data_IF_127196773737
#
_entry.id   IF_127196773737
#
_cell.length_a   1.000
_cell.length_b   1.000
_cell.length_c   1.000
_cell.angle_alpha   90.00
_cell.angle_beta   90.00
_cell.angle_gamma   90.00
#
_symmetry.space_group_name_H-M   'P 1'
#
loop_
_entity.id
_entity.type
_entity.pdbx_description
1 polymer ?
#
# COMPACT_ATOMS: atom_id res chain seq x y z
N UNK A 1 19.64 8.83 -18.76
CA UNK A 1 19.54 8.44 -18.00
C UNK A 1 19.64 9.35 -16.65
N UNK A 2 18.06 9.42 -15.03
CA UNK A 2 18.30 9.78 -14.52
C UNK A 2 19.11 9.45 -13.52
N UNK A 3 19.76 10.21 -12.73
CA UNK A 3 20.63 10.04 -11.38
C UNK A 3 20.22 8.87 -10.46
N UNK A 4 19.10 8.49 -10.48
CA UNK A 4 18.02 8.44 -9.18
C UNK A 4 18.14 9.12 -7.93
N UNK A 5 18.69 10.71 -8.30
CA UNK A 5 18.61 11.74 -7.28
C UNK A 5 17.48 11.98 -6.79
N UNK A 6 17.00 12.28 -5.35
CA UNK A 6 15.66 12.73 -4.91
C UNK A 6 15.82 14.54 -4.61
N UNK A 7 15.17 14.98 -5.59
CA UNK A 7 15.40 16.59 -5.65
C UNK A 7 14.57 17.04 -4.62
N UNK A 8 13.11 16.37 -4.64
CA UNK A 8 12.13 17.06 -2.74
C UNK A 8 11.43 15.68 -2.82
N UNK A 9 11.20 15.60 -1.72
CA UNK A 9 9.90 14.86 -1.06
C UNK A 9 9.40 15.34 -0.11
N UNK A 10 8.11 14.69 -0.10
CA UNK A 10 7.18 15.45 0.99
C UNK A 10 5.87 14.57 0.96
N UNK A 11 4.84 14.83 1.96
CA UNK A 11 3.81 14.52 1.95
C UNK A 11 2.58 15.74 2.64
N UNK A 12 1.54 15.65 1.67
CA UNK A 12 0.41 16.22 2.39
C UNK A 12 -0.67 15.32 3.41
N UNK A 13 -1.02 15.99 4.36
CA UNK A 13 -1.52 15.31 5.72
C UNK A 13 -2.68 16.57 5.42
N UNK A 14 -4.05 15.72 6.30
CA UNK A 14 -5.25 16.27 6.54
C UNK A 14 -5.98 17.25 5.17
N UNK A 15 -5.88 16.64 3.95
CA UNK A 15 -6.69 17.26 3.05
C UNK A 15 -8.01 16.75 3.54
N UNK A 16 -8.67 17.84 2.85
CA UNK A 16 -10.16 17.92 3.13
C UNK A 16 -10.67 18.66 4.65
N UNK A 17 -9.64 18.54 5.38
CA UNK A 17 -9.76 18.27 6.91
C UNK A 17 -9.28 20.01 7.32
N UNK A 18 -10.05 20.83 8.13
CA UNK A 18 -9.18 21.99 8.98
C UNK A 18 -7.66 21.72 8.98
N UNK A 19 -6.49 22.66 8.57
CA UNK A 19 -5.43 22.68 9.38
C UNK A 19 -4.92 21.65 8.24
N UNK A 20 -4.99 21.44 6.91
CA UNK A 20 -3.93 20.43 6.06
C UNK A 20 -3.22 21.33 6.10
N UNK A 21 -1.71 20.68 5.64
CA UNK A 21 -0.15 21.20 5.70
C UNK A 21 0.69 20.22 4.92
N UNK A 22 1.63 20.73 3.84
CA UNK A 22 2.51 19.75 3.27
C UNK A 22 4.05 19.48 4.11
N UNK A 23 4.03 18.29 4.52
CA UNK A 23 5.55 18.12 5.26
C UNK A 23 6.43 18.48 3.80
N UNK A 24 7.29 18.87 3.88
CA UNK A 24 7.96 19.08 2.50
C UNK A 24 9.88 18.45 2.71
N UNK A 25 10.35 17.53 2.45
CA UNK A 25 12.19 17.82 2.70
C UNK A 25 12.93 18.38 1.56
N UNK A 26 13.51 19.38 1.48
CA UNK A 26 13.72 19.68 0.11
C UNK A 26 15.10 19.20 -0.50
N UNK A 27 15.87 19.84 -1.40
CA UNK A 27 17.12 19.29 -2.27
C UNK A 27 18.46 19.42 -1.14
N UNK A 28 18.43 20.18 -0.02
CA UNK A 28 19.00 19.84 0.78
C UNK A 28 19.03 19.51 2.31
N UNK A 29 18.06 18.67 2.23
CA UNK A 29 17.73 17.92 3.44
C UNK A 29 16.65 18.30 4.37
N UNK A 30 16.60 19.88 4.08
CA UNK A 30 15.73 20.19 5.56
C UNK A 30 14.15 20.01 5.44
N UNK A 31 13.75 19.99 6.49
CA UNK A 31 12.87 19.73 6.95
C UNK A 31 11.97 21.11 7.15
N UNK A 32 10.72 20.95 6.48
CA UNK A 32 9.45 21.96 6.57
C UNK A 32 8.47 21.41 6.61
N UNK A 33 7.65 22.83 7.48
CA UNK A 33 6.10 22.19 7.56
C UNK A 33 5.28 23.56 6.76
N UNK A 34 4.51 23.27 5.90
CA UNK A 34 3.80 24.35 5.24
C UNK A 34 2.14 24.15 5.78
N UNK A 35 1.63 24.97 6.30
CA UNK A 35 0.18 25.00 6.40
C UNK A 35 -0.20 25.70 5.08
N UNK A 36 -1.65 25.11 4.61
CA UNK A 36 -2.43 25.55 3.47
C UNK A 36 -4.11 24.58 3.69
N UNK A 37 -5.08 25.18 3.83
CA UNK A 37 -6.23 24.77 3.55
C UNK A 37 -6.36 24.49 2.17
N UNK A 38 -6.77 22.41 2.04
CA UNK A 38 -6.65 21.63 1.08
C UNK A 38 -7.77 21.13 0.95
N UNK A 39 -9.44 21.95 0.46
CA UNK A 39 -10.53 21.08 0.03
C UNK A 39 -10.66 19.93 -0.56
N UNK A 40 -9.48 19.48 -1.48
CA UNK A 40 -9.49 18.34 -1.98
C UNK A 40 -8.24 17.69 -2.70
N UNK A 41 -8.13 16.61 -3.32
CA UNK A 41 -6.60 16.32 -3.85
C UNK A 41 -6.18 17.16 -4.78
N UNK A 42 -7.13 18.30 -5.98
CA UNK A 42 -6.63 19.30 -7.01
C UNK A 42 -5.81 20.49 -6.08
N UNK A 43 -6.20 20.85 -5.28
CA UNK A 43 -5.46 21.64 -4.15
C UNK A 43 -4.36 21.45 -3.47
N UNK A 44 -4.31 19.92 -3.55
CA UNK A 44 -3.32 19.65 -2.94
C UNK A 44 -1.95 19.55 -4.09
N UNK A 45 -2.71 19.27 -5.07
CA UNK A 45 -1.55 18.63 -6.00
C UNK A 45 -0.96 20.00 -6.72
N UNK A 46 -1.79 21.02 -6.98
CA UNK A 46 -1.74 22.53 -7.20
C UNK A 46 -0.21 22.64 -6.60
N UNK A 47 -0.80 22.53 -4.71
CA UNK A 47 0.30 23.10 -4.14
C UNK A 47 1.46 22.76 -4.27
N UNK A 48 1.51 21.36 -4.09
CA UNK A 48 2.64 20.78 -4.74
C UNK A 48 3.37 21.03 -5.23
N UNK A 49 3.00 21.39 -6.81
CA UNK A 49 3.26 22.05 -7.91
C UNK A 49 3.77 23.65 -7.29
N UNK A 50 3.26 24.19 -7.05
CA UNK A 50 3.58 25.43 -6.66
C UNK A 50 4.76 25.94 -5.72
N UNK A 51 5.03 24.58 -5.02
CA UNK A 51 6.18 24.44 -4.18
C UNK A 51 7.27 24.11 -4.78
N UNK A 52 7.64 23.37 -5.82
CA UNK A 52 8.45 22.61 -6.27
C UNK A 52 9.08 23.93 -7.83
N UNK A 53 8.21 24.24 -7.86
CA UNK A 53 8.97 26.17 -8.72
C UNK A 53 8.88 27.41 -7.56
N UNK A 54 8.83 27.22 -6.23
CA UNK A 54 8.86 28.36 -5.32
C UNK A 54 10.46 28.79 -5.22
N UNK A 55 10.89 29.96 -5.22
CA UNK A 55 12.07 30.48 -4.91
C UNK A 55 12.91 29.89 -3.95
N UNK A 56 12.69 29.70 -2.52
CA UNK A 56 12.93 28.92 -1.69
C UNK A 56 12.90 27.89 -1.24
N UNK A 57 11.90 27.28 -2.06
CA UNK A 57 11.92 25.11 -1.57
C UNK A 57 11.73 24.97 -2.82
N UNK A 58 11.84 25.47 -4.19
CA UNK A 58 11.73 24.88 -5.36
C UNK A 58 12.73 24.05 -5.81
N UNK A 59 12.86 22.90 -6.70
CA UNK A 59 14.15 21.98 -7.17
C UNK A 59 13.90 22.29 -9.18
N UNK A 60 12.62 22.91 -9.18
CA UNK A 60 12.89 23.26 -10.29
C UNK A 60 11.75 24.75 -10.90
N UNK A 61 12.39 25.54 -12.10
CA UNK A 61 11.99 26.76 -12.78
C UNK A 61 10.54 26.69 -13.25
N UNK A 62 10.63 25.70 -13.78
CA UNK A 62 9.16 25.59 -14.83
C UNK A 62 8.45 23.60 -14.95
N UNK A 63 7.19 24.44 -14.85
CA UNK A 63 6.71 23.00 -15.33
C UNK A 63 6.77 22.49 -16.09
N UNK A 64 7.37 22.46 -16.99
CA UNK A 64 8.12 22.13 -18.78
C UNK A 64 9.39 21.08 -18.25
N UNK A 65 10.03 21.55 -16.90
CA UNK A 65 10.63 20.63 -16.40
C UNK A 65 10.47 19.24 -15.94
N UNK A 66 9.31 19.05 -15.86
CA UNK A 66 8.76 17.52 -15.35
C UNK A 66 8.49 16.71 -16.72
N UNK A 67 9.25 15.79 -16.98
CA UNK A 67 9.17 14.84 -18.39
C UNK A 67 7.77 14.05 -18.05
N UNK A 68 7.41 13.37 -17.09
CA UNK A 68 6.42 12.30 -16.88
C UNK A 68 5.90 12.94 -15.18
N UNK A 69 4.82 12.05 -15.16
CA UNK A 69 4.14 11.42 -13.83
C UNK A 69 4.19 10.19 -13.25
N UNK A 70 4.22 9.49 -12.33
CA UNK A 70 3.81 8.09 -12.01
C UNK A 70 2.54 8.30 -10.95
N UNK A 71 1.72 7.77 -11.40
CA UNK A 71 0.51 7.46 -10.44
C UNK A 71 0.31 6.20 -10.00
N UNK A 72 0.48 5.92 -8.30
CA UNK A 72 -0.17 5.03 -7.60
C UNK A 72 -0.91 4.51 -7.63
N UNK A 73 -1.78 3.11 -8.18
CA UNK A 73 -2.81 3.11 -8.57
C UNK A 73 -3.43 1.57 -7.53
N UNK A 74 -4.10 1.59 -6.93
CA UNK A 74 -4.22 0.74 -5.74
C UNK A 74 -4.54 -0.76 -5.94
N UNK A 75 -5.81 -0.83 -7.13
CA UNK A 75 -6.27 -1.69 -8.10
C UNK A 75 -6.24 -2.13 -9.44
N UNK A 76 -5.42 -3.07 -10.19
CA UNK A 76 -5.68 -2.92 -11.30
C UNK A 76 -6.35 -4.27 -11.88
N UNK A 77 -6.98 -5.04 -10.81
CA UNK A 77 -7.48 -6.12 -11.35
C UNK A 77 -6.99 -7.36 -12.03
N UNK A 78 -7.35 -7.94 -13.14
CA UNK A 78 -6.74 -9.08 -13.70
C UNK A 78 -6.02 -8.20 -15.15
N UNK A 79 -6.37 -7.15 -15.14
CA UNK A 79 -6.02 -6.33 -16.56
C UNK A 79 -4.88 -5.93 -16.22
N UNK A 80 -4.00 -5.46 -15.71
CA UNK A 80 -2.80 -4.92 -15.13
C UNK A 80 -1.41 -5.99 -14.72
N UNK A 81 -0.67 -6.71 -15.33
CA UNK A 81 0.22 -7.09 -15.01
C UNK A 81 1.54 -6.22 -14.81
N UNK A 82 1.34 -5.12 -15.30
CA UNK A 82 3.18 -3.95 -15.46
C UNK A 82 2.26 -2.60 -15.12
N UNK A 83 3.38 -1.45 -15.01
CA UNK A 83 3.11 -0.02 -14.74
C UNK A 83 2.99 0.06 -16.72
N UNK A 84 1.85 0.80 -16.56
CA UNK A 84 1.14 1.18 -18.14
C UNK A 84 1.06 2.84 -18.22
N UNK A 85 1.53 3.84 -19.36
CA UNK A 85 1.11 4.62 -19.74
C UNK A 85 -0.23 4.82 -19.63
N UNK A 86 -0.77 6.15 -19.31
CA UNK A 86 -2.51 6.76 -19.04
C UNK A 86 -3.14 7.08 -20.54
N UNK A 87 -4.00 6.11 -20.71
CA UNK A 87 -4.72 6.48 -21.48
C UNK A 87 -6.53 6.82 -21.48
N UNK A 88 -6.92 6.69 -22.17
CA UNK A 88 -8.30 6.62 -22.34
C UNK A 88 -9.22 5.25 -21.48
N UNK A 89 -8.56 4.27 -22.13
CA UNK A 89 -8.49 3.09 -22.27
C UNK A 89 -8.59 2.46 -21.13
N UNK A 90 -7.18 3.01 -20.56
CA UNK A 90 -6.55 2.61 -18.90
C UNK A 90 -7.21 3.24 -17.89
N UNK A 91 -8.03 4.19 -18.06
CA UNK A 91 -9.13 5.47 -17.09
C UNK A 91 -10.03 3.93 -16.65
N UNK A 92 -10.75 3.97 -18.15
CA UNK A 92 -12.16 3.17 -18.08
C UNK A 92 -11.91 1.49 -17.41
N UNK A 93 -10.93 1.24 -17.42
CA UNK A 93 -10.54 -0.28 -17.17
C UNK A 93 -10.28 -0.40 -15.76
N UNK A 94 -9.47 1.35 -14.96
CA UNK A 94 -9.55 1.72 -13.67
C UNK A 94 -10.96 1.78 -13.24
N UNK A 95 -11.42 2.36 -13.50
CA UNK A 95 -12.77 2.66 -13.09
C UNK A 95 -13.66 1.20 -13.10
N UNK A 96 -13.74 0.38 -14.12
CA UNK A 96 -14.38 -1.05 -13.73
C UNK A 96 -13.67 -1.69 -12.55
N UNK A 97 -12.52 -1.47 -12.34
CA UNK A 97 -11.41 -1.90 -10.94
C UNK A 97 -12.01 -1.27 -9.62
N UNK A 98 -13.01 0.06 -9.66
CA UNK A 98 -12.93 0.59 -8.39
C UNK A 98 -14.01 -0.26 -7.57
N UNK A 99 -14.78 -1.27 -8.19
CA UNK A 99 -15.53 -2.25 -7.24
C UNK A 99 -14.51 -2.75 -6.29
N UNK A 100 -13.80 -3.16 -6.54
CA UNK A 100 -12.65 -4.11 -5.88
C UNK A 100 -12.08 -3.43 -5.19
N UNK A 101 -12.12 -1.93 -5.16
CA UNK A 101 -11.34 -0.91 -4.55
C UNK A 101 -11.70 0.54 -4.40
N UNK A 102 -12.99 0.47 -3.52
CA UNK A 102 -13.63 1.51 -3.33
C UNK A 102 -13.54 2.87 -2.58
N UNK A 103 -12.57 2.29 -1.83
CA UNK A 103 -11.86 3.50 -1.11
C UNK A 103 -10.85 4.13 -1.65
N UNK A 104 -10.28 3.74 -2.84
CA UNK A 104 -8.77 4.35 -3.15
C UNK A 104 -8.80 4.51 -4.56
N UNK A 105 -9.50 3.59 -5.47
CA UNK A 105 -9.37 4.01 -7.28
C UNK A 105 -9.98 5.16 -7.10
N UNK A 106 -11.33 5.35 -6.85
CA UNK A 106 -11.51 6.79 -7.14
C UNK A 106 -10.72 7.79 -6.58
N UNK A 107 -10.35 7.69 -5.54
CA UNK A 107 -9.68 8.84 -5.50
C UNK A 107 -7.74 8.95 -6.11
N UNK A 108 -7.49 7.66 -6.39
CA UNK A 108 -6.77 7.47 -7.55
C UNK A 108 -6.50 8.54 -8.41
N UNK A 109 -8.10 8.02 -9.05
CA UNK A 109 -8.50 8.85 -10.49
C UNK A 109 -8.73 10.49 -10.63
N UNK A 110 -8.84 10.45 -9.61
CA UNK A 110 -9.11 12.14 -8.98
C UNK A 110 -7.36 12.88 -9.19
N UNK A 111 -6.47 12.32 -8.69
CA UNK A 111 -5.01 12.43 -9.25
C UNK A 111 -4.93 12.40 -10.17
N UNK A 112 -5.06 11.55 -11.20
CA UNK A 112 -4.89 11.32 -12.73
C UNK A 112 -5.65 12.38 -13.11
N UNK A 113 -6.23 13.25 -13.27
CA UNK A 113 -7.49 13.72 -13.45
C UNK A 113 -7.26 15.61 -12.94
N UNK A 114 -6.54 15.59 -11.88
CA UNK A 114 -5.86 16.86 -11.55
C UNK A 114 -4.78 17.48 -11.91
N UNK A 115 -3.70 16.39 -12.29
CA UNK A 115 -2.35 16.46 -13.09
C UNK A 115 -2.64 16.80 -14.59
N UNK A 116 -4.15 15.98 -15.51
CA UNK A 116 -4.09 16.50 -16.50
C UNK A 116 -4.35 18.07 -16.75
N UNK A 117 -5.51 18.42 -15.61
CA UNK A 117 -5.95 19.73 -15.89
C UNK A 117 -5.42 20.47 -15.93
N UNK A 118 -3.73 20.56 -14.87
CA UNK A 118 -2.65 21.56 -13.95
C UNK A 118 -1.41 21.04 -15.16
N UNK A 119 -1.17 20.72 -15.67
CA UNK A 119 -0.25 20.54 -16.90
C UNK A 119 -0.90 19.01 -17.72
N UNK A 120 -1.62 19.83 -18.98
CA UNK A 120 -1.88 19.07 -19.69
C UNK A 120 -1.17 18.36 -20.99
N UNK A 121 -1.41 17.14 -21.24
CA UNK A 121 -0.54 16.37 -22.17
C UNK A 121 0.65 15.84 -21.66
N UNK A 122 0.99 15.87 -20.36
CA UNK A 122 2.21 15.50 -19.36
C UNK A 122 1.95 14.13 -19.63
N UNK A 123 3.09 12.84 -19.67
CA UNK A 123 2.99 11.55 -19.93
C UNK A 123 3.04 11.37 -18.72
N UNK A 124 1.71 10.24 -18.16
CA UNK A 124 1.06 9.88 -17.08
C UNK A 124 1.55 8.54 -17.08
N UNK A 125 1.88 7.77 -16.09
CA UNK A 125 2.12 6.25 -15.84
C UNK A 125 1.43 5.77 -14.55
N UNK A 126 0.35 4.85 -14.92
CA UNK A 126 0.07 3.85 -13.48
C UNK A 126 1.00 2.93 -13.58
N UNK A 127 0.97 2.77 -11.99
CA UNK A 127 1.92 1.71 -11.54
C UNK A 127 0.85 0.99 -10.22
N UNK A 128 1.09 0.29 -10.53
CA UNK A 128 -0.88 -0.69 -10.71
C UNK A 128 0.20 -1.34 -8.46
N UNK A 129 -0.14 -1.56 -7.46
CA UNK A 129 -0.55 -2.40 -6.32
C UNK A 129 -0.13 -3.70 -6.68
N UNK A 130 -1.07 -4.22 -7.22
CA UNK A 130 -1.50 -5.47 -7.48
C UNK A 130 -0.75 -6.29 -8.84
N UNK A 131 -0.05 -5.62 -9.42
CA UNK A 131 0.89 -5.66 -10.39
C UNK A 131 1.92 -6.81 -10.55
N UNK A 132 2.62 -6.90 -9.56
CA UNK A 132 3.63 -7.66 -9.49
C UNK A 132 3.24 -9.55 -8.64
N UNK A 133 2.19 -9.22 -8.35
CA UNK A 133 1.08 -10.14 -7.42
C UNK A 133 0.67 -10.88 -8.53
N UNK A 134 0.29 -10.32 -10.30
CA UNK A 134 -0.51 -11.02 -11.10
C UNK A 134 0.12 -12.57 -11.73
N UNK A 135 1.59 -12.52 -11.50
CA UNK A 135 2.34 -14.42 -11.91
C UNK A 135 2.05 -15.46 -10.55
N UNK A 136 0.82 -15.27 -9.78
CA UNK A 136 0.70 -15.83 -8.80
C UNK A 136 0.09 -17.51 -9.43
N UNK A 137 0.14 -18.63 -9.32
CA UNK A 137 -0.60 -20.10 -10.04
C UNK A 137 -1.87 -19.94 -8.95
N UNK A 138 -3.04 -20.36 -9.60
CA UNK A 138 -4.48 -20.43 -9.72
C UNK A 138 -4.55 -20.97 -8.26
N UNK A 139 -3.65 -22.13 -7.98
CA UNK A 139 -3.92 -22.61 -6.50
C UNK A 139 -3.34 -21.81 -5.36
N UNK A 140 -2.68 -20.62 -5.56
CA UNK A 140 -2.29 -19.20 -4.12
C UNK A 140 -3.31 -18.50 -4.63
N UNK A 141 -3.95 -18.12 -5.50
CA UNK A 141 -4.82 -17.32 -5.80
C UNK A 141 -6.25 -17.65 -5.28
N UNK A 142 -6.84 -18.91 -5.93
CA UNK A 142 -7.83 -18.71 -5.73
C UNK A 142 -9.05 -19.14 -3.97
N UNK A 143 -9.54 -18.45 -3.61
CA UNK A 143 -10.44 -18.61 -2.54
C UNK A 143 -11.40 -19.93 -2.44
N UNK A 144 -11.43 -20.95 -1.12
CA UNK A 144 -12.35 -21.93 -1.46
C UNK A 144 -14.00 -21.59 -1.60
N UNK A 145 -14.09 -20.50 -2.39
CA UNK A 145 -15.85 -20.31 -2.18
C UNK A 145 -16.33 -20.23 -3.75
N UNK A 146 -17.66 -20.87 -3.96
CA UNK A 146 -18.08 -21.37 -5.33
C UNK A 146 -17.59 -20.59 -6.49
N UNK A 147 -17.28 -21.38 -7.59
CA UNK A 147 -16.16 -20.81 -8.65
C UNK A 147 -16.84 -20.02 -9.19
N UNK A 148 -18.14 -19.28 -9.18
CA UNK A 148 -19.05 -18.18 -9.62
C UNK A 148 -18.56 -17.25 -9.57
N UNK A 149 -18.06 -16.78 -7.85
CA UNK A 149 -17.84 -15.59 -7.55
C UNK A 149 -16.33 -15.04 -8.14
N UNK A 150 -15.56 -16.44 -8.46
CA UNK A 150 -14.49 -15.96 -8.86
C UNK A 150 -14.42 -15.06 -10.71
N UNK A 151 -15.71 -16.27 -11.40
CA UNK A 151 -16.05 -15.59 -12.69
C UNK A 151 -17.34 -14.54 -12.80
N UNK A 152 -17.58 -14.31 -12.13
CA UNK A 152 -18.65 -13.18 -12.23
C UNK A 152 -18.28 -12.01 -11.13
N UNK A 153 -17.28 -11.95 -10.31
CA UNK A 153 -17.11 -10.98 -9.73
C UNK A 153 -15.64 -10.55 -9.42
N UNK A 154 -14.98 -11.57 -9.99
CA UNK A 154 -13.42 -11.26 -10.18
C UNK A 154 -12.46 -11.66 -8.10
N UNK A 155 -13.59 -12.53 -7.69
CA UNK A 155 -13.40 -12.98 -5.90
C UNK A 155 -12.25 -13.79 -5.78
N UNK A 156 -10.80 -13.29 -6.34
CA UNK A 156 -10.09 -14.03 -5.39
C UNK A 156 -8.24 -13.39 -5.01
N UNK A 157 -7.57 -13.96 -4.76
CA UNK A 157 -6.67 -12.86 -4.17
C UNK A 157 -5.73 -12.33 -5.08
N UNK A 158 -5.40 -11.11 -4.62
CA UNK A 158 -5.08 -10.13 -5.64
C UNK A 158 -3.27 -9.62 -5.06
N UNK A 159 -3.32 -9.33 -3.93
CA UNK A 159 -2.11 -8.70 -3.02
C UNK A 159 -1.83 -7.32 -3.28
N UNK A 160 -1.28 -6.71 -2.52
CA UNK A 160 -0.70 -5.26 -2.53
C UNK A 160 0.53 -5.19 -1.99
N UNK A 161 1.17 -3.48 -2.31
CA UNK A 161 2.35 -3.31 -1.99
C UNK A 161 3.02 -3.85 -2.72
N UNK A 162 2.77 -4.45 -4.39
CA UNK A 162 3.91 -4.66 -5.28
C UNK A 162 4.40 -4.33 -5.67
N UNK A 163 4.34 -2.91 -5.66
CA UNK A 163 6.12 -2.18 -6.27
C UNK A 163 6.84 -2.51 -4.78
N UNK A 164 7.06 -2.02 -3.63
CA UNK A 164 7.83 -2.37 -2.38
C UNK A 164 8.07 -3.89 -2.86
N UNK A 165 7.36 -5.02 -2.53
CA UNK A 165 8.11 -6.01 -2.88
C UNK A 165 8.87 -6.19 -4.02
N UNK A 166 8.39 -5.90 -4.94
CA UNK A 166 9.06 -6.11 -6.43
C UNK A 166 10.82 -5.36 -6.28
N UNK A 167 10.52 -4.09 -5.75
CA UNK A 167 11.87 -3.32 -5.14
C UNK A 167 12.64 -3.83 -4.13
N UNK A 168 12.22 -4.14 -3.27
CA UNK A 168 13.14 -4.61 -1.89
C UNK A 168 13.65 -6.02 -2.56
N UNK A 169 12.85 -6.97 -3.22
CA UNK A 169 13.36 -8.28 -3.60
C UNK A 169 14.95 -7.98 -4.53
N UNK A 170 14.75 -7.29 -5.01
CA UNK A 170 15.51 -7.14 -6.80
C UNK A 170 16.87 -5.99 -5.86
N UNK A 171 16.43 -5.36 -4.95
CA UNK A 171 17.55 -4.34 -4.35
C UNK A 171 18.14 -5.71 -3.32
N UNK A 172 17.69 -6.31 -2.85
CA UNK A 172 18.08 -7.59 -1.76
C UNK A 172 19.62 -8.18 -2.84
N UNK A 173 19.18 -8.40 -4.05
CA UNK A 173 19.53 -9.33 -4.61
C UNK A 173 20.75 -8.53 -5.30
N UNK A 174 20.77 -7.05 -5.85
CA UNK A 174 21.27 -6.37 -5.95
C UNK A 174 23.03 -6.37 -5.03
N UNK A 175 22.47 -5.51 -3.90
CA UNK A 175 23.26 -5.64 -2.37
C UNK A 175 23.99 -6.90 -2.69
N UNK A 176 23.24 -8.10 -1.91
CA UNK A 176 24.35 -9.13 -2.20
C UNK A 176 24.90 -9.82 -3.06
N UNK A 177 24.73 -8.90 -4.78
CA UNK A 177 25.83 -9.39 -5.56
C UNK A 177 25.27 -10.72 -6.42
N UNK A 178 24.00 -11.00 -6.35
CA UNK A 178 23.65 -12.84 -6.63
C UNK A 178 22.34 -12.06 -7.70
N UNK A 179 22.50 -12.85 -8.89
CA UNK A 179 21.37 -12.43 -9.91
C UNK A 179 19.57 -13.31 -9.43
N UNK A 180 18.99 -12.38 -9.40
CA UNK A 180 17.54 -12.02 -9.02
C UNK A 180 16.69 -13.21 -9.77
N UNK A 181 17.05 -13.49 -10.70
CA UNK A 181 15.89 -14.91 -11.24
C UNK A 181 16.66 -16.03 -10.93
N UNK A 182 17.35 -16.05 -9.92
CA UNK A 182 18.06 -17.59 -9.26
C UNK A 182 17.49 -17.83 -8.08
N UNK A 183 17.28 -16.53 -7.55
CA UNK A 183 16.90 -16.21 -6.00
C UNK A 183 15.34 -17.03 -5.72
N UNK A 184 15.27 -17.38 -4.42
CA UNK A 184 13.85 -17.43 -3.69
C UNK A 184 14.06 -16.47 -2.49
N UNK A 185 12.90 -15.92 -2.19
CA UNK A 185 12.76 -14.24 -1.00
C UNK A 185 11.77 -14.36 -0.88
N UNK A 186 11.64 -13.81 0.60
CA UNK A 186 10.77 -13.52 1.39
C UNK A 186 10.33 -11.97 1.59
N UNK A 187 9.79 -11.36 1.04
CA UNK A 187 9.78 -9.88 1.43
C UNK A 187 8.60 -9.24 2.70
N UNK A 188 8.90 -8.49 3.31
CA UNK A 188 7.96 -8.12 4.17
C UNK A 188 8.02 -6.21 4.18
N UNK A 189 7.04 -6.24 3.77
CA UNK A 189 6.69 -5.17 3.62
C UNK A 189 5.57 -4.63 5.11
N UNK A 190 6.20 -3.61 6.43
CA UNK A 190 5.60 -3.77 6.86
C UNK A 190 5.29 -2.00 7.28
N UNK A 191 4.64 -1.94 7.85
CA UNK A 191 4.02 -0.07 7.96
C UNK A 191 2.75 0.14 8.84
N UNK A 192 2.09 1.15 8.83
CA UNK A 192 0.61 1.10 9.13
C UNK A 192 -0.28 0.23 8.47
N UNK A 193 -0.01 -0.60 7.15
CA UNK A 193 -0.40 -1.57 6.50
C UNK A 193 0.65 -2.37 6.43
N UNK A 194 0.48 -3.63 6.34
CA UNK A 194 1.61 -5.09 6.33
C UNK A 194 1.23 -6.14 5.48
N UNK A 195 2.32 -6.38 4.98
CA UNK A 195 2.15 -7.80 3.85
C UNK A 195 3.95 -8.61 3.40
N UNK A 196 3.35 -9.79 3.78
CA UNK A 196 4.26 -10.63 3.13
C UNK A 196 4.02 -10.84 1.95
N UNK A 197 5.61 -11.58 0.88
CA UNK A 197 4.93 -11.44 -0.74
C UNK A 197 6.19 -12.96 -0.39
N UNK A 198 6.01 -14.32 -1.12
CA UNK A 198 7.05 -15.33 -1.17
C UNK A 198 7.22 -14.51 -2.92
N UNK A 199 8.89 -14.28 -3.10
CA UNK A 199 9.57 -14.39 -4.56
C UNK A 199 9.87 -15.14 -5.16
N UNK A 200 9.74 -16.03 -6.14
CA UNK A 200 10.59 -17.38 -6.58
C UNK A 200 10.90 -17.03 -8.15
N UNK A 201 12.21 -16.57 -8.61
CA UNK A 201 13.25 -16.70 -9.52
C UNK A 201 12.72 -15.58 -10.22
N UNK A 202 12.61 -14.00 -9.69
CA UNK A 202 11.41 -12.92 -9.80
C UNK A 202 10.18 -12.23 -9.60
N UNK A 203 9.57 -13.66 -9.68
CA UNK A 203 8.22 -13.72 -9.94
C UNK A 203 7.48 -14.16 -8.28
N UNK A 204 6.12 -12.47 -8.29
CA UNK A 204 5.37 -13.20 -6.93
C UNK A 204 4.64 -14.84 -7.04
N UNK A 205 5.06 -15.48 -6.37
CA UNK A 205 4.24 -16.85 -6.28
C UNK A 205 2.91 -17.06 -4.89
N UNK A 206 3.46 -15.97 -3.96
CA UNK A 206 2.28 -16.26 -2.89
C UNK A 206 2.39 -14.36 -2.17
N UNK A 207 1.46 -14.35 -1.11
CA UNK A 207 1.47 -12.93 -1.13
C UNK A 207 0.58 -12.96 0.32
N UNK A 208 0.64 -12.13 1.36
CA UNK A 208 -0.47 -12.32 2.76
C UNK A 208 -1.70 -11.68 2.51
N UNK A 209 -1.80 -10.44 1.84
CA UNK A 209 -3.24 -10.14 1.47
C UNK A 209 -3.66 -10.48 0.21
N UNK A 210 -4.83 -9.98 0.43
CA UNK A 210 -6.26 -10.60 -0.20
C UNK A 210 -7.03 -10.03 -1.20
N UNK A 211 -8.09 -10.41 -1.90
CA UNK A 211 -8.91 -9.76 -2.24
C UNK A 211 -8.85 -7.97 -2.20
N UNK A 212 -8.09 -7.65 -0.89
CA UNK A 212 -8.31 -6.41 -0.79
C UNK A 212 -7.40 -6.35 0.66
N UNK A 213 -6.71 -4.88 1.32
CA UNK A 213 -5.70 -5.02 1.87
C UNK A 213 -5.93 -5.03 3.56
N UNK A 214 -7.06 -6.11 3.65
CA UNK A 214 -7.29 -6.65 4.89
C UNK A 214 -7.07 -8.04 5.33
N UNK A 215 -6.83 -8.71 4.36
CA UNK A 215 -6.17 -10.19 5.01
C UNK A 215 -4.68 -10.22 5.20
N UNK A 216 -4.41 -10.92 6.10
CA UNK A 216 -3.04 -11.29 6.17
C UNK A 216 -2.67 -10.95 7.50
N UNK A 217 -1.53 -9.82 7.88
CA UNK A 217 -0.95 -9.59 9.34
C UNK A 217 -1.95 -8.53 9.91
N UNK A 218 -1.58 -8.18 11.39
CA UNK A 218 -2.29 -7.65 11.90
C UNK A 218 -1.54 -6.35 11.62
N UNK A 219 -2.49 -5.10 11.94
CA UNK A 219 -1.60 -4.27 10.89
C UNK A 219 -2.45 -2.74 12.08
N UNK A 220 -1.48 -1.37 11.74
CA UNK A 220 -2.31 -0.09 12.63
C UNK A 220 -3.87 -0.25 13.06
N UNK A 221 -4.86 -0.34 12.04
CA UNK A 221 -6.44 -0.16 11.92
C UNK A 221 -6.83 -1.65 11.38
N UNK A 222 -5.96 -2.81 10.74
CA UNK A 222 -7.07 -3.49 10.10
C UNK A 222 -7.07 -4.83 10.75
N UNK A 223 -7.78 -5.84 10.89
CA UNK A 223 -7.33 -6.81 11.81
C UNK A 223 -6.63 -7.83 11.18
N UNK A 224 -6.43 -7.74 10.17
CA UNK A 224 -5.67 -9.07 9.41
C UNK A 224 -6.75 -10.10 9.33
N UNK A 225 -6.20 -11.51 9.14
CA UNK A 225 -6.51 -12.91 9.29
C UNK A 225 -7.51 -12.82 10.52
N UNK A 226 -8.99 -13.28 10.35
CA UNK A 226 -9.79 -13.57 10.94
C UNK A 226 -10.85 -14.82 10.49
N UNK A 227 -11.32 -15.55 10.97
CA UNK A 227 -12.36 -16.67 10.82
C UNK A 227 -13.50 -15.77 10.21
N UNK A 228 -14.07 -16.88 9.13
CA UNK A 228 -15.46 -16.14 8.30
C UNK A 228 -16.85 -15.70 8.90
N UNK A 229 -16.69 -16.80 9.87
CA UNK A 229 -17.64 -17.35 10.86
C UNK A 229 -17.89 -16.23 11.89
N UNK A 230 -16.84 -15.90 12.78
CA UNK A 230 -16.70 -15.00 13.58
C UNK A 230 -17.30 -13.29 13.01
N UNK A 231 -16.79 -13.47 11.81
CA UNK A 231 -17.25 -11.75 11.10
C UNK A 231 -18.89 -12.29 11.37
N UNK A 232 -19.32 -13.42 10.45
CA UNK A 232 -20.94 -13.02 10.59
C UNK A 232 -21.63 -12.99 11.72
N UNK A 233 -20.91 -14.21 13.09
CA UNK A 233 -21.77 -13.76 14.41
C UNK A 233 -21.07 -12.34 15.25
N UNK A 234 -20.60 -11.87 14.64
CA UNK A 234 -20.47 -10.47 15.03
C UNK A 234 -21.50 -9.33 14.55
N UNK A 235 -21.62 -9.01 13.17
CA UNK A 235 -22.25 -8.95 12.41
C UNK A 235 -23.78 -9.11 13.17
N UNK A 236 -24.57 -9.81 13.53
CA UNK A 236 -25.55 -10.85 14.27
C UNK A 236 -25.32 -9.92 15.54
N UNK A 237 -24.58 -10.08 16.34
CA UNK A 237 -24.94 -9.72 17.58
C UNK A 237 -25.03 -8.19 17.46
N UNK A 238 -23.99 -7.55 17.12
CA UNK A 238 -23.86 -5.52 16.94
C UNK A 238 -24.67 -5.16 15.94
N UNK A 239 -25.23 -5.86 15.18
CA UNK A 239 -26.51 -4.93 13.77
C UNK A 239 -25.98 -4.89 12.66
N UNK A 240 -24.72 -5.22 12.61
CA UNK A 240 -23.60 -4.38 11.70
C UNK A 240 -24.71 -4.88 10.10
N UNK A 241 -24.60 -3.86 9.22
CA UNK A 241 -24.75 -3.76 7.96
C UNK A 241 -22.87 -4.46 7.49
N UNK A 242 -22.91 -4.17 5.68
CA UNK A 242 -21.64 -4.81 5.17
C UNK A 242 -20.52 -3.46 5.46
N UNK A 243 -21.39 -1.95 5.50
CA UNK A 243 -20.40 -0.79 5.95
C UNK A 243 -20.33 -0.68 6.91
N UNK A 244 -20.78 -1.69 7.83
CA UNK A 244 -20.26 -1.36 9.06
C UNK A 244 -19.24 -2.46 9.82
N UNK A 245 -19.43 -3.80 8.64
CA UNK A 245 -18.49 -4.39 8.96
C UNK A 245 -17.07 -4.02 8.15
N UNK A 246 -17.19 -3.52 7.03
CA UNK A 246 -15.77 -2.85 6.72
C UNK A 246 -15.41 -2.00 7.63
N UNK A 247 -15.88 -0.89 8.50
CA UNK A 247 -15.47 -0.17 8.91
C UNK A 247 -15.14 -0.87 10.22
N UNK A 248 -15.40 -1.75 10.76
CA UNK A 248 -14.58 -2.67 12.01
C UNK A 248 -13.54 -3.49 11.88
N UNK A 249 -13.63 -3.76 10.33
CA UNK A 249 -11.98 -4.64 10.01
C UNK A 249 -11.24 -3.62 9.41
N UNK A 250 -11.75 -2.72 8.60
CA UNK A 250 -10.31 -1.73 8.23
C UNK A 250 -10.25 -0.78 9.37
N UNK A 251 -11.00 0.09 10.58
CA UNK A 251 -10.86 1.31 10.80
C UNK A 251 -10.64 0.94 12.32
N UNK A 252 -11.38 -0.04 12.87
CA UNK A 252 -11.40 -0.15 14.19
C UNK A 252 -10.81 -0.80 14.98
N UNK A 253 -10.16 -1.98 14.06
CA UNK A 253 -9.80 -3.03 14.45
C UNK A 253 -8.17 -3.35 14.68
N UNK A 254 -6.98 -4.13 14.69
CA UNK A 254 -5.48 -3.56 14.41
C UNK A 254 -5.21 -4.10 15.65
N UNK A 255 -3.88 -3.09 16.03
CA UNK A 255 -3.00 -2.61 16.75
C UNK A 255 -3.93 -1.73 17.51
N UNK A 256 -4.35 -0.93 16.93
CA UNK A 256 -5.42 0.26 17.69
C UNK A 256 -6.58 -0.21 18.26
N UNK A 257 -7.50 -1.02 17.66
CA UNK A 257 -8.47 -1.88 18.46
C UNK A 257 -8.32 -2.71 19.44
N UNK A 258 -7.02 -3.69 19.16
CA UNK A 258 -6.55 -4.47 20.53
C UNK A 258 -6.09 -3.58 21.70
N UNK A 259 -5.32 -2.53 21.67
CA UNK A 259 -5.09 -1.56 22.43
C UNK A 259 -5.96 -0.53 22.78
N UNK A 260 -6.77 -0.27 21.72
CA UNK A 260 -8.04 0.73 22.52
C UNK A 260 -7.33 2.28 22.30
N UNK A 261 -6.50 2.33 21.41
CA UNK A 261 -5.73 3.67 21.52
C UNK A 261 -5.18 4.02 20.19
N UNK A 262 -3.98 4.43 20.22
CA UNK A 262 -2.93 4.41 18.81
C UNK A 262 -2.80 3.43 18.55
N UNK A 263 -2.20 4.21 17.09
CA UNK A 263 -1.76 2.04 16.03
C UNK A 263 -0.32 2.33 16.01
N UNK A 264 0.19 4.21 16.59
CA UNK A 264 1.87 3.74 16.54
C UNK A 264 2.24 2.85 16.90
N UNK A 265 3.11 2.55 16.64
CA UNK A 265 4.23 1.42 17.20
C UNK A 265 5.26 1.56 18.25
N UNK A 266 5.68 3.34 18.18
CA UNK A 266 5.95 3.64 18.99
C UNK A 266 5.84 4.17 20.73
N UNK A 267 4.02 3.92 20.08
CA UNK A 267 3.02 4.46 21.57
C UNK A 267 2.95 2.69 21.87
N UNK A 268 3.26 1.90 21.26
CA UNK A 268 2.75 0.55 21.74
C UNK A 268 3.88 -0.30 22.52
N UNK A 269 5.00 0.38 21.69
CA UNK A 269 7.04 0.06 22.47
C UNK A 269 6.49 0.69 23.74
N UNK A 270 6.63 2.13 23.64
CA UNK A 270 6.53 2.99 25.26
C UNK A 270 5.39 1.94 26.04
N UNK A 271 4.21 1.73 26.13
CA UNK A 271 3.28 0.93 27.15
C UNK A 271 4.14 -0.61 27.22
N UNK A 272 4.27 -1.28 26.29
CA UNK A 272 5.41 -2.40 26.86
C UNK A 272 6.53 -2.22 27.78
N UNK A 273 7.30 -1.37 27.38
CA UNK A 273 8.43 -0.66 28.58
C UNK A 273 7.84 -0.53 29.58
N UNK A 274 6.14 0.35 29.57
CA UNK A 274 5.96 0.47 31.04
C UNK A 274 5.36 -0.57 31.96
N UNK A 275 5.11 -1.90 31.45
CA UNK A 275 4.65 -3.03 31.75
C UNK A 275 3.26 -3.40 31.71
N UNK A 276 3.13 -2.43 30.67
CA UNK A 276 1.57 -2.85 30.08
C UNK A 276 1.30 -4.42 29.83
N UNK A 277 0.62 -5.30 30.15
CA UNK A 277 0.37 -6.26 29.84
C UNK A 277 -0.63 -6.40 28.55
N UNK A 278 -1.74 -5.38 28.30
CA UNK A 278 -2.61 -5.96 26.96
C UNK A 278 -1.60 -5.43 25.92
N UNK A 279 -0.07 -4.67 25.92
CA UNK A 279 0.31 -3.74 24.75
C UNK A 279 1.16 -5.06 24.94
N UNK A 280 1.47 -5.60 25.74
CA UNK A 280 2.54 -6.83 25.56
C UNK A 280 2.14 -7.77 24.78
N UNK A 281 1.19 -8.28 24.90
CA UNK A 281 -0.32 -9.02 24.32
C UNK A 281 -0.17 -8.80 22.96
N UNK A 282 -0.43 -7.23 22.76
CA UNK A 282 -0.83 -6.96 21.17
C UNK A 282 0.62 -7.33 20.55
N UNK A 283 1.39 -6.52 20.87
CA UNK A 283 3.20 -7.26 20.70
C UNK A 283 3.55 -8.10 19.89
N UNK A 284 2.94 -9.18 20.96
CA UNK A 284 3.03 -10.24 21.08
C UNK A 284 2.30 -11.14 19.13
N UNK A 285 1.18 -10.81 19.51
CA UNK A 285 0.11 -11.50 18.19
C UNK A 285 0.79 -10.31 16.88
N UNK A 286 1.05 -9.43 16.94
CA UNK A 286 2.47 -8.71 15.64
C UNK A 286 2.85 -9.51 15.65
N UNK A 287 3.69 -9.58 16.03
CA UNK A 287 5.25 -10.42 15.39
C UNK A 287 5.10 -11.85 15.09
N UNK A 288 3.93 -12.44 16.01
CA UNK A 288 3.50 -13.69 15.86
C UNK A 288 3.04 -14.12 14.39
N UNK A 289 2.44 -13.31 14.24
CA UNK A 289 1.37 -12.85 12.66
C UNK A 289 2.40 -12.67 11.64
N UNK A 290 3.44 -11.73 11.50
CA UNK A 290 4.76 -12.03 10.74
C UNK A 290 5.28 -13.08 10.88
N UNK A 291 5.78 -13.88 12.04
CA UNK A 291 6.29 -15.06 11.52
C UNK A 291 5.73 -16.12 11.60
N UNK A 292 4.53 -16.64 11.68
CA UNK A 292 3.30 -17.11 10.65
C UNK A 292 3.23 -17.21 9.23
N UNK A 293 3.41 -15.92 8.90
CA UNK A 293 3.67 -15.61 7.00
C UNK A 293 4.60 -15.76 6.54
N UNK A 294 5.71 -15.64 7.24
CA UNK A 294 7.16 -16.09 6.75
C UNK A 294 7.40 -17.83 6.77
N UNK A 295 6.90 -18.50 8.09
CA UNK A 295 6.98 -19.93 7.86
C UNK A 295 6.19 -20.50 7.07
N UNK A 296 5.11 -19.99 6.53
CA UNK A 296 4.08 -20.26 5.80
C UNK A 296 4.92 -20.46 3.98
N UNK A 297 5.01 -19.23 3.62
CA UNK A 297 5.85 -18.69 2.94
C UNK A 297 7.35 -19.73 2.17
N UNK A 298 7.90 -20.26 3.42
CA UNK A 298 8.71 -20.74 3.50
C UNK A 298 8.51 -22.34 2.65
N UNK A 299 7.10 -22.90 2.43
CA UNK A 299 6.94 -24.07 2.12
C UNK A 299 6.94 -24.25 0.26
N UNK A 300 7.04 -22.34 -0.06
CA UNK A 300 7.68 -22.33 -1.86
C UNK A 300 8.86 -22.70 -2.02
N UNK A 301 9.96 -23.19 -0.79
CA UNK A 301 11.14 -23.75 -0.95
C UNK A 301 12.01 -23.08 0.21
N UNK A 302 13.34 -23.58 -0.30
CA UNK A 302 14.64 -23.37 0.40
C UNK A 302 14.54 -21.44 0.78
N UNK A 303 13.90 -20.82 1.96
CA UNK A 303 14.42 -19.52 2.34
C UNK A 303 15.66 -19.61 2.46
N UNK A 304 16.39 -18.42 0.97
CA UNK A 304 18.16 -18.05 1.15
C UNK A 304 18.27 -16.77 1.71
N UNK A 305 17.07 -16.04 1.80
CA UNK A 305 17.16 -14.33 1.93
C UNK A 305 15.59 -14.06 2.14
N UNK A 306 15.74 -13.31 3.38
CA UNK A 306 14.99 -12.25 4.39
C UNK A 306 14.90 -11.05 3.79
N UNK A 307 14.25 -10.17 2.80
CA UNK A 307 13.97 -8.88 2.98
C UNK A 307 13.27 -8.23 3.88
N UNK A 308 13.29 -7.11 4.46
CA UNK A 308 12.82 -6.72 5.44
C UNK A 308 13.05 -4.83 4.92
N UNK A 309 11.70 -4.73 4.15
CA UNK A 309 10.98 -3.18 4.22
C UNK A 309 10.37 -2.35 5.45
N UNK A 310 11.06 -1.62 6.08
CA UNK A 310 9.96 -1.10 7.20
C UNK A 310 9.89 0.57 6.95
N UNK A 311 8.77 0.67 6.59
CA UNK A 311 8.51 2.51 5.92
C UNK A 311 7.47 2.86 7.22
N UNK A 312 8.66 3.18 8.55
CA UNK A 312 8.21 3.71 9.48
C UNK A 312 9.31 4.55 10.47
N UNK A 313 9.21 5.63 10.04
CA UNK A 313 10.19 6.28 11.00
C UNK A 313 9.33 7.77 10.06
#
# INVERSE_FOLDING_TARGET
MTSGEVMAQGGIEKIGLPGAFLKLTDKDGKKVVLEKEMPGHKEGIEFILSILTDKTYGCIKEYNEIDAVGHRVVHGGEKFASSVKIDRDVINKVIECSDLAPLHNPANLKGIDAMEALIPGIPQVAVFDTAFHQTMPAKAYMYGLPYEMYTKYGVRRYGFHGTSHRYVSRRACEILGVPYEEQKIITAHVGNGGSIAAVDHGKCVDTSMGLTPVEGLLMGTRCGDVDAGALSFIMEKEGLDGHGLSDLINKKSGVAGLVGGSSDMRDLEAAVEAGDERATMVLDVYNYRIKKYIGAHCCHGWLRYLGLDRWCR
#
